data_IF_254035242025
#
_entry.id   IF_254035242025
#
_cell.length_a   1.000
_cell.length_b   1.000
_cell.length_c   1.000
_cell.angle_alpha   90.00
_cell.angle_beta   90.00
_cell.angle_gamma   90.00
#
_symmetry.space_group_name_H-M   'P 1'
#
loop_
_entity.id
_entity.type
_entity.pdbx_description
1 polymer ?
#
# COMPACT_ATOMS: atom_id res chain seq x y z
N UNK A 1 -12.21 -6.71 -11.49
CA UNK A 1 -11.98 -8.28 -11.43
C UNK A 1 -10.85 -7.87 -10.34
N UNK A 2 -11.30 -8.63 -8.88
CA UNK A 2 -10.76 -8.16 -7.90
C UNK A 2 -9.15 -8.74 -7.39
N UNK A 3 -8.34 -8.04 -7.44
CA UNK A 3 -6.77 -8.29 -7.38
C UNK A 3 -6.21 -8.68 -5.70
N UNK A 4 -5.74 -9.74 -5.66
CA UNK A 4 -4.62 -10.25 -4.41
C UNK A 4 -3.33 -9.75 -4.40
N UNK A 5 -2.66 -9.54 -3.30
CA UNK A 5 -1.47 -9.16 -3.07
C UNK A 5 -0.58 -9.97 -4.05
N UNK A 6 -0.51 -10.73 -4.53
CA UNK A 6 0.20 -11.18 -5.72
C UNK A 6 -0.31 -10.90 -6.97
N UNK A 7 -1.53 -10.57 -7.41
CA UNK A 7 -1.30 -9.77 -8.75
C UNK A 7 -0.49 -8.25 -8.36
N UNK A 8 -1.28 -7.19 -7.09
CA UNK A 8 -0.25 -6.37 -6.93
C UNK A 8 1.10 -6.48 -7.14
N UNK A 9 1.54 -7.04 -6.54
CA UNK A 9 3.00 -7.40 -6.96
C UNK A 9 3.65 -7.34 -8.17
N UNK A 10 2.74 -8.16 -9.42
CA UNK A 10 3.19 -8.28 -10.80
C UNK A 10 2.72 -7.15 -11.24
N UNK A 11 1.59 -6.33 -11.01
CA UNK A 11 1.12 -4.62 -11.09
C UNK A 11 1.98 -3.67 -11.01
N UNK A 12 2.96 -3.28 -10.00
CA UNK A 12 3.80 -2.25 -9.97
C UNK A 12 5.14 -3.04 -10.33
N UNK A 13 5.26 -4.37 -10.58
CA UNK A 13 6.81 -4.82 -11.70
C UNK A 13 6.84 -4.26 -12.99
N UNK A 14 5.39 -4.04 -13.28
CA UNK A 14 5.34 -3.52 -14.42
C UNK A 14 5.03 -1.79 -14.41
N UNK A 15 5.32 -1.15 -13.53
CA UNK A 15 5.36 0.33 -13.57
C UNK A 15 6.79 0.58 -12.43
N UNK A 16 7.72 0.50 -12.82
CA UNK A 16 8.96 0.77 -12.11
C UNK A 16 8.87 2.48 -12.05
N UNK A 17 8.38 3.12 -13.03
CA UNK A 17 8.72 4.20 -13.01
C UNK A 17 7.64 5.38 -11.86
N UNK A 18 6.64 4.29 -11.21
CA UNK A 18 5.64 5.24 -10.58
C UNK A 18 6.55 5.01 -8.72
N UNK A 19 7.02 3.38 -8.54
CA UNK A 19 7.42 2.87 -7.35
C UNK A 19 8.29 2.17 -7.40
N UNK A 20 9.39 2.55 -6.40
CA UNK A 20 9.95 1.04 -5.77
C UNK A 20 9.45 0.45 -4.66
N UNK A 21 10.06 -0.75 -4.47
CA UNK A 21 10.36 -1.90 -3.55
C UNK A 21 10.82 -0.94 -2.95
N UNK A 22 10.21 -0.69 -1.64
CA UNK A 22 11.47 -0.36 -0.40
C UNK A 22 11.85 -1.42 0.32
N UNK A 23 10.95 -2.00 1.21
CA UNK A 23 11.48 -2.78 1.98
C UNK A 23 10.49 -4.15 1.94
N UNK A 24 11.42 -4.97 2.15
CA UNK A 24 10.07 -6.61 2.78
C UNK A 24 10.84 -6.75 4.44
N UNK A 25 9.42 -7.36 5.24
CA UNK A 25 9.30 -7.73 6.79
C UNK A 25 10.43 -8.95 6.31
N UNK A 26 10.99 -9.51 8.08
CA UNK A 26 11.94 -10.83 7.92
C UNK A 26 10.82 -11.91 7.60
N UNK A 27 10.04 -11.57 7.81
CA UNK A 27 8.41 -12.68 7.30
C UNK A 27 7.91 -13.33 6.38
N UNK A 28 8.00 -11.93 5.30
CA UNK A 28 7.40 -11.58 4.23
C UNK A 28 6.05 -11.33 4.16
N UNK A 29 5.55 -10.80 5.26
CA UNK A 29 3.98 -10.79 5.68
C UNK A 29 3.80 -8.92 4.63
N UNK A 30 4.50 -8.29 4.84
CA UNK A 30 3.99 -7.32 4.81
C UNK A 30 5.55 -6.23 3.38
N UNK A 31 5.29 -5.83 2.72
CA UNK A 31 5.83 -5.25 1.58
C UNK A 31 5.38 -3.63 1.15
N UNK A 32 6.54 -3.48 1.46
CA UNK A 32 6.85 -1.70 1.48
C UNK A 32 6.97 -1.06 0.32
N UNK A 33 6.47 -0.45 -0.37
CA UNK A 33 6.65 0.50 -1.81
C UNK A 33 6.56 1.86 -1.39
N UNK A 34 7.89 2.29 -2.09
CA UNK A 34 7.80 4.16 -2.12
C UNK A 34 7.41 4.52 -3.70
N UNK A 35 6.68 5.51 -3.53
CA UNK A 35 6.59 6.72 -4.75
C UNK A 35 8.07 7.44 -5.08
N UNK A 36 7.84 7.54 -6.56
CA UNK A 36 9.21 7.80 -7.30
C UNK A 36 9.12 9.35 -7.00
N UNK A 37 7.86 9.31 -7.26
CA UNK A 37 7.58 10.87 -7.59
C UNK A 37 6.74 11.98 -6.61
N UNK A 38 6.28 12.94 -6.30
CA UNK A 38 5.75 13.55 -5.37
C UNK A 38 5.80 13.45 -4.11
N UNK A 39 4.26 13.25 -3.58
CA UNK A 39 4.76 13.08 -2.17
C UNK A 39 5.70 12.76 -1.33
N UNK A 40 6.43 11.65 -2.25
CA UNK A 40 7.07 10.08 -1.69
C UNK A 40 6.46 9.38 -0.51
N UNK A 41 5.16 9.27 -1.26
CA UNK A 41 4.79 8.48 0.27
C UNK A 41 5.06 7.62 0.17
N UNK A 42 4.65 6.26 1.51
CA UNK A 42 4.88 4.75 1.48
C UNK A 42 3.41 3.87 1.93
N UNK A 43 3.67 3.20 1.04
CA UNK A 43 2.54 2.08 1.23
C UNK A 43 3.01 0.79 1.23
N UNK A 44 2.31 -0.20 2.06
CA UNK A 44 2.30 -1.82 2.61
C UNK A 44 1.45 -2.49 2.56
N UNK A 45 1.46 -3.96 1.51
CA UNK A 45 0.74 -4.48 1.82
C UNK A 45 1.18 -6.02 2.28
N UNK A 46 0.24 -7.19 2.02
CA UNK A 46 0.64 -8.46 2.07
C UNK A 46 0.69 -9.12 0.87
N UNK A 47 1.58 -9.52 -0.27
CA UNK A 47 2.01 -9.90 -1.31
C UNK A 47 0.95 -11.49 -1.34
N UNK A 48 0.70 -11.95 0.05
CA UNK A 48 0.28 -13.76 0.01
C UNK A 48 -1.24 -13.44 0.21
N UNK A 49 -2.42 -12.48 0.06
CA UNK A 49 -3.35 -12.48 0.63
C UNK A 49 -4.05 -13.25 -0.43
N UNK A 50 -5.26 -13.57 -0.10
CA UNK A 50 -5.92 -14.41 -1.28
C UNK A 50 -7.00 -14.03 -2.49
N UNK A 51 -7.89 -12.56 -1.37
CA UNK A 51 -9.05 -12.16 -2.29
C UNK A 51 -9.07 -11.34 -1.75
N UNK A 52 -8.94 -10.04 -1.34
CA UNK A 52 -8.87 -8.46 -1.14
C UNK A 52 -7.59 -8.49 -0.78
N UNK A 53 -6.87 -7.03 -1.41
CA UNK A 53 -6.02 -6.50 -1.64
C UNK A 53 -6.04 -4.89 -0.61
N UNK A 54 -5.92 -5.87 0.60
CA UNK A 54 -6.08 -4.64 1.58
C UNK A 54 -4.45 -3.96 1.71
N UNK A 55 -4.68 -2.81 1.24
CA UNK A 55 -3.01 -1.60 1.68
C UNK A 55 -3.31 -0.96 2.69
N UNK A 56 -1.91 -0.45 3.71
CA UNK A 56 -1.91 0.25 4.39
C UNK A 56 -1.19 1.52 3.89
N UNK A 57 -1.38 2.90 4.01
CA UNK A 57 -0.82 3.68 3.37
C UNK A 57 -0.26 5.13 4.52
N UNK A 58 0.72 5.84 4.41
CA UNK A 58 0.93 6.79 5.65
C UNK A 58 0.61 8.10 5.25
N UNK A 59 -0.57 8.05 4.53
CA UNK A 59 -1.46 9.33 4.46
C UNK A 59 -2.23 8.78 4.02
N UNK A 60 -3.68 9.68 3.47
CA UNK A 60 -5.23 9.47 3.32
C UNK A 60 -5.33 8.89 1.89
N UNK A 61 -5.50 7.87 1.47
CA UNK A 61 -5.87 7.36 0.37
C UNK A 61 -6.85 8.56 -0.48
N UNK A 62 -7.08 8.63 -1.59
CA UNK A 62 -8.11 9.12 -2.54
C UNK A 62 -9.12 8.37 -2.46
N UNK A 63 -10.23 9.27 -2.09
CA UNK A 63 -11.71 8.83 -1.78
C UNK A 63 -12.49 8.68 -3.97
N UNK A 64 -11.86 7.46 -4.50
CA UNK A 64 -12.57 7.31 -5.57
C UNK A 64 -13.17 5.84 -5.71
N UNK A 65 -13.51 6.06 -6.88
CA UNK A 65 -14.47 4.06 -6.92
C UNK A 65 -13.30 3.01 -7.27
N UNK A 66 -14.16 2.11 -6.59
CA UNK A 66 -12.83 0.65 -5.98
C UNK A 66 -12.25 1.51 -4.94
N UNK A 67 -12.03 1.97 -4.08
CA UNK A 67 -11.34 2.50 -2.96
C UNK A 67 -12.51 1.95 -1.74
N UNK A 68 -12.07 1.04 -0.62
CA UNK A 68 -13.55 0.35 -0.09
C UNK A 68 -13.00 0.69 1.37
N UNK A 69 -13.66 0.79 2.02
CA UNK A 69 -13.27 0.27 3.94
C UNK A 69 -12.25 1.43 4.19
N UNK A 70 -12.22 2.43 4.02
CA UNK A 70 -10.90 3.40 4.19
C UNK A 70 -11.12 3.42 6.06
N UNK A 71 -10.22 3.39 6.73
CA UNK A 71 -10.29 3.37 8.01
C UNK A 71 -8.69 3.87 8.35
N UNK A 72 -8.68 5.07 9.16
CA UNK A 72 -7.65 5.61 9.98
C UNK A 72 -7.30 4.70 11.13
N UNK A 73 -5.99 4.48 11.49
CA UNK A 73 -5.28 3.75 12.14
C UNK A 73 -4.18 4.28 13.32
N UNK A 74 -5.07 5.83 14.01
CA UNK A 74 -4.11 6.84 14.30
C UNK A 74 -3.87 6.79 15.79
N UNK A 75 -5.27 5.61 16.43
CA UNK A 75 -5.04 5.51 17.69
C UNK A 75 -5.21 3.97 18.06
N UNK A 76 -4.64 3.25 16.99
CA UNK A 76 -4.30 1.45 17.02
C UNK A 76 -3.35 1.30 17.23
N UNK A 77 -3.05 0.08 17.97
CA UNK A 77 -2.09 -0.91 18.37
C UNK A 77 -1.82 -1.23 16.61
N UNK A 78 -0.44 -0.78 16.07
CA UNK A 78 0.14 -1.05 14.36
C UNK A 78 0.89 -2.34 15.11
N UNK A 79 1.08 -3.60 13.90
CA UNK A 79 1.79 -4.60 13.76
C UNK A 79 3.05 -4.18 13.72
N UNK A 80 4.17 -4.50 14.65
CA UNK A 80 5.31 -4.70 14.84
C UNK A 80 5.87 -4.85 13.42
N UNK A 81 5.38 -5.54 12.57
CA UNK A 81 5.90 -6.38 10.82
C UNK A 81 5.48 -4.27 10.08
N UNK A 82 4.51 -3.69 10.59
CA UNK A 82 4.62 -2.93 9.33
C UNK A 82 5.63 -1.46 10.19
N UNK A 83 5.91 -1.39 11.20
CA UNK A 83 7.15 -0.53 11.87
C UNK A 83 8.44 -1.00 11.04
N UNK A 84 8.76 -2.12 11.00
CA UNK A 84 9.62 -2.54 10.42
C UNK A 84 9.46 -2.41 8.92
N UNK A 85 8.61 -2.47 8.06
CA UNK A 85 8.68 -2.34 6.49
C UNK A 85 8.16 -0.65 5.96
N UNK A 86 7.79 0.03 6.78
CA UNK A 86 8.00 1.62 6.48
C UNK A 86 9.63 2.26 6.96
N UNK A 87 9.63 3.23 6.99
CA UNK A 87 10.59 3.95 6.79
C UNK A 87 10.88 5.05 8.07
N UNK A 88 9.82 5.14 8.54
CA UNK A 88 9.45 5.53 10.24
C UNK A 88 9.54 7.03 9.61
N UNK A 89 9.18 7.76 11.42
CA UNK A 89 9.14 9.74 10.78
C UNK A 89 7.79 9.58 10.57
N UNK A 90 8.03 10.47 9.23
CA UNK A 90 6.59 10.71 8.66
C UNK A 90 6.08 9.52 7.79
N UNK A 91 6.65 8.70 7.29
CA UNK A 91 6.21 7.07 6.93
C UNK A 91 6.16 6.20 7.92
N UNK A 92 4.91 5.83 8.28
CA UNK A 92 3.70 5.38 9.31
C UNK A 92 2.84 4.97 8.73
N UNK A 93 2.36 3.56 8.89
CA UNK A 93 0.79 3.18 8.74
C UNK A 93 0.01 3.73 9.21
N UNK A 94 -0.45 5.16 8.45
CA UNK A 94 -1.91 5.62 9.24
C UNK A 94 -2.93 5.47 8.81
N UNK A 95 -3.39 4.50 7.80
CA UNK A 95 -4.59 4.26 7.33
C UNK A 95 -4.51 2.98 6.43
N UNK A 96 -5.42 2.47 6.27
CA UNK A 96 -5.77 1.50 5.94
C UNK A 96 -7.36 1.05 4.48
N UNK A 97 -7.03 0.70 3.69
CA UNK A 97 -7.90 0.59 2.87
C UNK A 97 -7.96 -0.59 2.15
N UNK A 98 -9.16 -1.08 1.01
CA UNK A 98 -9.58 -2.31 0.89
C UNK A 98 -9.17 -1.60 -0.94
N UNK A 99 -8.56 -1.95 -2.20
CA UNK A 99 -8.24 -2.12 -3.25
C UNK A 99 -8.91 -2.96 -4.16
N UNK A 100 -10.42 -2.55 -4.83
CA UNK A 100 -10.80 -3.48 -5.51
C UNK A 100 -9.91 -4.41 -6.83
N UNK A 101 -9.51 -3.05 -7.82
CA UNK A 101 -8.87 -3.43 -9.12
C UNK A 101 -7.34 -3.33 -9.58
N UNK A 102 -6.94 -3.36 -10.35
CA UNK A 102 -5.61 -3.00 -11.10
C UNK A 102 -5.64 -1.03 -11.29
N UNK A 103 -7.11 -1.03 -11.86
CA UNK A 103 -7.44 0.62 -12.67
C UNK A 103 -7.14 1.41 -11.25
N UNK A 104 -8.11 0.78 -10.18
CA UNK A 104 -8.34 1.60 -9.08
C UNK A 104 -6.51 1.64 -7.92
N UNK A 105 -5.56 0.49 -8.32
CA UNK A 105 -4.52 0.72 -7.68
C UNK A 105 -3.49 1.61 -7.93
N UNK A 106 -3.77 1.79 -9.73
CA UNK A 106 -2.75 2.65 -9.95
C UNK A 106 -3.31 4.07 -9.94
N UNK A 107 -4.91 3.97 -10.13
CA UNK A 107 -4.96 5.65 -9.60
C UNK A 107 -4.89 6.01 -8.24
N UNK A 108 -4.74 5.19 -7.35
CA UNK A 108 -4.41 5.54 -6.14
C UNK A 108 -3.01 5.44 -6.12
N UNK A 109 -1.88 5.49 -6.49
CA UNK A 109 -0.52 5.64 -6.51
C UNK A 109 -0.76 6.76 -6.97
N UNK A 110 -1.32 6.98 -8.53
CA UNK A 110 -1.08 8.39 -9.02
C UNK A 110 -1.81 9.77 -8.04
N UNK A 111 -2.79 9.13 -6.97
CA UNK A 111 -3.30 10.39 -6.66
C UNK A 111 -2.96 10.74 -5.05
N UNK A 112 -1.56 9.92 -4.78
CA UNK A 112 -0.83 9.90 -3.63
C UNK A 112 0.36 10.85 -3.44
N UNK A 113 0.61 11.39 -4.96
CA UNK A 113 1.75 12.16 -5.81
C UNK A 113 1.85 13.77 -4.79
#
# INVERSE_FOLDING_TARGET
MKISGKDAVLILAKHPTLVDLHKKDQTDKFWSYKLKVGSRAEFAFDPHTKRDLIIRFDQEPPKIPGVEKIENLGSKSISTALDRVFSGGKHTAKFKAVIFDESTLLSVIRGLT
#
